data_IF_373232453397
#
_entry.id   IF_373232453397
#
_cell.length_a   1.000
_cell.length_b   1.000
_cell.length_c   1.000
_cell.angle_alpha   90.00
_cell.angle_beta   90.00
_cell.angle_gamma   90.00
#
_symmetry.space_group_name_H-M   'P 1'
#
loop_
_entity.id
_entity.type
_entity.pdbx_description
1 polymer ?
#
# COMPACT_ATOMS: atom_id res chain seq x y z
N UNK A 1 -26.04 0.27 14.92
CA UNK A 1 -25.44 -0.81 14.09
C UNK A 1 -25.53 -0.73 12.80
N UNK A 2 -27.12 0.24 12.12
CA UNK A 2 -27.55 0.44 11.10
C UNK A 2 -26.89 1.48 10.31
N UNK A 3 -26.66 2.27 11.13
CA UNK A 3 -25.68 3.43 10.81
C UNK A 3 -24.01 3.34 10.04
N UNK A 4 -23.24 2.51 11.30
CA UNK A 4 -22.13 1.63 10.65
C UNK A 4 -21.97 1.21 9.50
N UNK A 5 -23.26 0.36 9.00
CA UNK A 5 -22.89 -0.27 7.68
C UNK A 5 -23.37 0.79 6.83
N UNK A 6 -24.14 1.60 7.24
CA UNK A 6 -24.74 2.53 6.01
C UNK A 6 -23.57 3.16 5.62
N UNK A 7 -22.72 3.76 6.58
CA UNK A 7 -21.87 4.59 6.45
C UNK A 7 -20.38 4.19 6.61
N UNK A 8 -20.12 2.89 6.67
CA UNK A 8 -18.85 2.29 6.75
C UNK A 8 -17.98 2.98 5.73
N UNK A 9 -17.75 2.80 4.57
CA UNK A 9 -16.84 3.92 4.00
C UNK A 9 -16.90 5.35 4.01
N UNK A 10 -17.69 6.18 4.69
CA UNK A 10 -17.54 7.63 4.72
C UNK A 10 -16.93 7.78 6.39
N UNK A 11 -17.37 6.75 6.62
CA UNK A 11 -16.36 6.78 8.39
C UNK A 11 -15.02 6.16 7.71
N UNK A 12 -14.69 5.21 7.34
CA UNK A 12 -13.37 4.68 6.81
C UNK A 12 -12.65 6.13 6.29
N UNK A 13 -13.31 6.34 5.16
CA UNK A 13 -12.44 7.48 4.72
C UNK A 13 -12.12 8.93 5.52
N UNK A 14 -13.25 9.39 6.69
CA UNK A 14 -12.71 9.91 7.19
C UNK A 14 -11.24 9.43 8.27
N UNK A 15 -12.08 8.90 8.64
CA UNK A 15 -10.27 8.19 9.64
C UNK A 15 -9.25 8.32 8.71
N UNK A 16 -8.93 7.71 7.90
CA UNK A 16 -8.33 7.90 6.71
C UNK A 16 -7.35 9.05 6.47
N UNK A 17 -8.16 10.00 6.19
CA UNK A 17 -8.13 11.37 6.35
C UNK A 17 -7.50 12.00 7.27
N UNK A 18 -8.04 11.76 8.71
CA UNK A 18 -8.08 12.20 9.89
C UNK A 18 -6.34 11.51 10.31
N UNK A 19 -5.88 10.79 9.92
CA UNK A 19 -4.79 9.53 9.75
C UNK A 19 -3.65 10.43 9.49
N UNK A 20 -3.84 10.81 7.89
CA UNK A 20 -3.28 11.35 7.23
C UNK A 20 -2.73 13.24 7.94
N UNK A 21 -4.23 13.75 8.07
CA UNK A 21 -3.30 14.39 8.74
C UNK A 21 -2.97 14.66 10.23
N UNK A 22 -2.72 13.92 10.80
CA UNK A 22 -2.27 13.81 11.79
C UNK A 22 -0.98 13.47 11.87
N UNK A 23 -0.40 12.70 11.17
CA UNK A 23 0.83 12.70 10.28
C UNK A 23 1.73 13.54 9.90
N UNK A 24 0.91 14.20 9.58
CA UNK A 24 1.54 15.53 8.95
C UNK A 24 1.54 16.33 9.86
N UNK A 25 0.68 16.98 10.50
CA UNK A 25 0.75 17.89 12.45
C UNK A 25 1.56 17.53 13.22
N UNK A 26 1.70 16.23 13.13
CA UNK A 26 2.89 15.34 14.10
C UNK A 26 4.55 15.76 13.19
N UNK A 27 4.66 15.91 12.38
CA UNK A 27 6.24 16.17 11.71
C UNK A 27 6.21 18.07 11.69
N UNK A 28 5.04 19.01 11.14
CA UNK A 28 5.09 20.08 11.40
C UNK A 28 5.41 20.67 12.97
N UNK A 29 5.09 19.71 13.87
CA UNK A 29 4.97 20.27 15.04
C UNK A 29 5.99 19.97 16.00
N UNK A 30 6.81 19.05 15.35
CA UNK A 30 8.20 18.45 15.73
C UNK A 30 9.20 19.37 15.17
N UNK A 31 9.07 19.58 13.78
CA UNK A 31 10.00 20.17 13.23
C UNK A 31 10.07 21.65 12.78
N UNK A 32 8.75 22.07 12.75
CA UNK A 32 8.25 23.67 12.72
C UNK A 32 8.30 24.68 14.18
N UNK A 33 7.50 23.69 14.75
CA UNK A 33 7.44 24.72 16.00
C UNK A 33 8.05 24.03 16.78
N UNK A 34 9.16 22.96 17.04
CA UNK A 34 10.23 22.55 17.63
C UNK A 34 9.58 21.78 19.25
N UNK A 35 8.32 21.64 19.01
CA UNK A 35 7.39 21.23 20.38
C UNK A 35 7.36 19.64 20.13
N UNK A 36 8.74 18.96 21.00
CA UNK A 36 8.91 17.48 20.46
C UNK A 36 7.53 16.69 21.20
N UNK A 37 7.32 17.01 22.84
CA UNK A 37 6.25 16.10 23.48
C UNK A 37 5.00 16.89 23.25
N UNK A 38 4.68 17.67 22.58
CA UNK A 38 3.39 17.92 21.52
C UNK A 38 3.13 16.99 20.44
N UNK A 39 4.14 17.05 19.94
CA UNK A 39 3.89 15.73 18.54
C UNK A 39 4.07 14.61 18.90
N UNK A 40 4.04 13.71 19.63
CA UNK A 40 3.69 12.66 20.88
C UNK A 40 2.61 12.44 20.44
N UNK A 41 1.14 13.34 20.72
CA UNK A 41 0.44 13.32 20.81
C UNK A 41 -0.34 13.32 19.43
N UNK A 42 -0.03 13.74 17.98
CA UNK A 42 -0.36 13.43 16.86
C UNK A 42 0.21 12.08 16.14
N UNK A 43 1.17 11.96 16.56
CA UNK A 43 1.91 10.33 16.43
C UNK A 43 0.64 9.12 17.13
N UNK A 44 0.47 9.46 18.19
CA UNK A 44 -0.56 8.93 18.93
C UNK A 44 -1.83 8.89 18.78
N UNK A 45 -2.48 9.76 17.95
CA UNK A 45 -3.91 10.02 17.33
C UNK A 45 -4.10 8.97 16.01
N UNK A 46 -2.46 9.10 15.12
CA UNK A 46 -2.55 8.55 14.06
C UNK A 46 -2.58 7.05 14.49
N UNK A 47 -1.74 6.38 15.31
CA UNK A 47 -1.97 4.84 15.97
C UNK A 47 -3.55 4.45 16.16
N UNK A 48 -4.03 5.60 17.31
CA UNK A 48 -5.71 5.50 17.50
C UNK A 48 -6.92 5.28 16.25
N UNK A 49 -6.06 5.81 15.31
CA UNK A 49 -7.01 5.98 14.09
C UNK A 49 -6.52 4.80 13.45
N UNK A 50 -5.58 4.40 13.67
CA UNK A 50 -5.42 2.94 12.28
C UNK A 50 -6.05 1.89 13.44
N UNK A 51 -5.54 1.98 14.71
CA UNK A 51 -6.42 0.83 15.47
C UNK A 51 -7.67 0.98 15.33
N UNK A 52 -8.59 1.88 15.59
CA UNK A 52 -9.86 2.23 14.79
C UNK A 52 -10.59 2.17 13.56
N UNK A 53 -9.59 1.95 12.70
CA UNK A 53 -10.36 0.93 11.54
C UNK A 53 -10.05 -0.56 11.55
N UNK A 54 -8.91 -0.64 12.00
CA UNK A 54 -8.90 -2.46 12.37
C UNK A 54 -10.15 -2.73 13.39
N UNK A 55 -10.77 -2.12 13.77
CA UNK A 55 -11.62 -2.43 14.59
C UNK A 55 -12.87 -2.31 14.25
N UNK A 56 -13.56 -1.44 13.37
CA UNK A 56 -14.16 -0.97 12.60
C UNK A 56 -14.78 -2.15 11.83
N UNK A 57 -13.74 -3.20 11.18
CA UNK A 57 -13.57 -3.94 10.28
C UNK A 57 -14.12 -5.67 11.27
N UNK A 58 -13.71 -5.50 12.09
CA UNK A 58 -13.88 -6.50 12.99
C UNK A 58 -15.34 -6.32 13.99
N UNK A 59 -15.73 -5.25 14.05
CA UNK A 59 -17.45 -5.07 14.73
C UNK A 59 -18.50 -5.50 13.24
N UNK A 60 -17.68 -4.56 12.36
CA UNK A 60 -18.65 -5.27 10.68
C UNK A 60 -18.81 -6.84 11.00
N UNK A 61 -17.88 -7.46 10.95
CA UNK A 61 -17.63 -9.15 10.87
C UNK A 61 -18.43 -9.95 11.56
N UNK A 62 -18.02 -9.04 13.26
CA UNK A 62 -19.62 -9.74 13.71
C UNK A 62 -21.29 -9.84 13.79
N UNK A 63 -21.43 -8.45 12.98
CA UNK A 63 -22.92 -8.38 12.95
C UNK A 63 -22.98 -9.16 11.63
N UNK A 64 -21.81 -9.04 10.30
CA UNK A 64 -22.59 -9.77 9.13
C UNK A 64 -22.36 -11.33 9.05
N UNK A 65 -21.88 -11.75 9.80
CA UNK A 65 -21.02 -13.02 9.89
C UNK A 65 -20.83 -13.50 8.73
N UNK A 66 -20.13 -12.19 7.63
CA UNK A 66 -19.15 -12.64 6.34
C UNK A 66 -18.38 -11.39 5.80
N UNK A 67 -17.31 -12.38 5.31
CA UNK A 67 -16.03 -11.16 4.61
C UNK A 67 -16.87 -10.67 3.64
N UNK A 68 -16.59 -8.99 4.13
CA UNK A 68 -17.18 -8.20 2.84
C UNK A 68 -16.16 -7.56 2.25
N UNK A 69 -16.28 -6.72 0.82
CA UNK A 69 -15.04 -6.22 -0.03
C UNK A 69 -14.27 -5.13 1.46
N UNK A 70 -15.34 -4.42 1.75
CA UNK A 70 -14.46 -3.51 2.89
C UNK A 70 -13.72 -3.96 3.92
N UNK A 71 -14.48 -5.11 4.17
CA UNK A 71 -13.23 -5.88 5.54
C UNK A 71 -12.19 -5.92 4.63
N UNK A 72 -11.93 -6.71 3.54
CA UNK A 72 -10.97 -6.94 2.57
C UNK A 72 -10.14 -5.94 2.56
N UNK A 73 -10.65 -4.29 2.01
CA UNK A 73 -9.94 -3.36 1.75
C UNK A 73 -9.26 -2.84 3.23
N UNK A 74 -9.87 -3.04 4.69
CA UNK A 74 -9.33 -2.91 5.59
C UNK A 74 -8.42 -3.45 6.12
N UNK A 75 -8.31 -4.69 5.74
CA UNK A 75 -7.13 -5.94 6.11
C UNK A 75 -6.02 -5.65 5.26
N UNK A 76 -6.03 -5.38 4.22
CA UNK A 76 -4.82 -4.74 2.69
C UNK A 76 -4.45 -3.55 3.79
N UNK A 77 -5.36 -2.25 4.70
CA UNK A 77 -4.38 -1.14 4.79
C UNK A 77 -3.90 -1.37 5.81
N UNK A 78 -4.10 -1.99 6.57
CA UNK A 78 -3.73 -2.63 8.01
C UNK A 78 -2.55 -3.42 7.88
N UNK A 79 -2.46 -4.68 7.18
CA UNK A 79 -1.49 -5.38 6.96
C UNK A 79 -0.10 -4.49 6.13
N UNK A 80 -0.45 -3.47 5.09
CA UNK A 80 0.44 -2.31 4.90
C UNK A 80 0.70 -1.45 5.97
N UNK A 81 0.08 -1.01 6.58
CA UNK A 81 0.64 -0.39 7.93
C UNK A 81 1.68 -0.59 8.56
N UNK A 82 1.05 -2.08 9.23
CA UNK A 82 2.05 -2.93 9.89
C UNK A 82 3.53 -3.17 9.55
N UNK A 83 3.49 -3.49 7.81
CA UNK A 83 4.55 -4.02 6.77
C UNK A 83 4.98 -2.98 6.44
N UNK A 84 4.74 -2.42 5.37
CA UNK A 84 5.57 -1.11 4.63
C UNK A 84 5.32 -0.03 5.23
N UNK A 85 3.98 0.34 5.81
CA UNK A 85 4.29 1.28 6.44
C UNK A 85 5.50 2.59 7.48
N UNK A 86 6.01 1.23 8.01
CA UNK A 86 7.44 1.95 9.02
C UNK A 86 8.19 2.55 7.97
N UNK A 87 8.72 1.92 6.79
CA UNK A 87 9.40 2.18 6.04
C UNK A 87 9.01 3.61 4.98
N UNK A 88 8.11 3.48 4.76
CA UNK A 88 7.38 5.05 3.97
C UNK A 88 7.11 6.53 5.35
N UNK A 89 6.92 5.72 6.23
CA UNK A 89 7.13 7.00 7.91
C UNK A 89 8.20 7.23 7.48
N UNK A 90 9.30 6.33 7.88
CA UNK A 90 10.65 6.76 7.59
C UNK A 90 11.21 7.69 6.35
N UNK A 91 10.65 7.49 5.35
CA UNK A 91 10.76 8.58 3.89
C UNK A 91 9.85 9.83 4.16
N UNK A 92 8.75 9.60 4.36
CA UNK A 92 8.29 11.21 5.14
C UNK A 92 8.82 11.98 6.09
N UNK A 93 9.17 11.17 7.01
CA UNK A 93 9.98 11.64 8.25
C UNK A 93 11.44 12.87 7.72
N UNK A 94 11.98 12.00 6.80
CA UNK A 94 12.79 12.69 6.22
C UNK A 94 12.89 13.70 5.19
N UNK A 95 11.66 13.77 4.71
CA UNK A 95 11.46 14.80 3.24
C UNK A 95 10.57 16.08 4.30
N UNK A 96 10.21 15.86 5.62
CA UNK A 96 9.92 16.72 6.34
C UNK A 96 10.91 17.59 6.53
N UNK A 97 12.03 16.86 7.54
CA UNK A 97 13.15 17.00 8.05
C UNK A 97 13.40 18.27 6.56
N UNK A 98 14.01 17.76 5.54
CA UNK A 98 14.57 18.38 4.62
C UNK A 98 14.02 19.85 3.88
N UNK A 99 12.18 19.16 4.17
CA UNK A 99 11.82 20.39 3.41
C UNK A 99 11.39 21.47 4.50
N UNK A 100 11.42 21.60 6.16
CA UNK A 100 11.01 22.10 6.96
C UNK A 100 12.46 22.73 7.41
N UNK A 101 13.79 22.04 7.23
CA UNK A 101 15.02 22.52 7.10
C UNK A 101 15.50 23.49 6.45
N UNK A 102 14.60 23.62 5.02
CA UNK A 102 14.92 24.69 4.13
C UNK A 102 14.85 25.19 4.55
N UNK A 103 13.36 26.03 5.41
CA UNK A 103 12.40 26.68 5.09
C UNK A 103 12.81 27.47 6.36
N UNK A 104 13.39 27.11 7.71
CA UNK A 104 14.16 27.35 8.46
C UNK A 104 15.83 28.04 8.75
N UNK A 105 16.09 27.39 7.53
CA UNK A 105 17.48 27.80 7.39
C UNK A 105 18.68 26.60 8.40
N UNK A 106 17.71 25.76 9.10
CA UNK A 106 18.51 25.14 9.96
C UNK A 106 18.85 24.00 9.27
N UNK A 107 19.67 22.93 9.57
CA UNK A 107 20.27 21.49 9.46
C UNK A 107 19.68 20.19 10.19
N UNK A 108 18.27 19.61 9.63
CA UNK A 108 17.58 18.77 10.15
C UNK A 108 18.15 17.54 9.73
N UNK A 109 18.54 17.14 8.28
CA UNK A 109 18.71 15.96 7.89
C UNK A 109 20.00 15.45 8.62
N UNK A 110 20.02 14.36 9.14
CA UNK A 110 21.42 13.53 9.72
C UNK A 110 22.86 12.98 8.40
N UNK A 111 23.45 12.62 8.53
CA UNK A 111 24.82 12.07 8.08
C UNK A 111 24.11 10.77 6.83
N UNK A 112 23.84 10.17 7.96
CA UNK A 112 22.77 9.08 7.37
C UNK A 112 22.20 9.31 6.23
N UNK A 113 20.97 10.55 6.58
CA UNK A 113 19.94 10.75 5.25
C UNK A 113 20.75 11.45 4.65
N UNK A 114 21.48 12.34 4.76
CA UNK A 114 22.34 12.47 3.06
C UNK A 114 23.24 10.91 2.50
N UNK A 115 23.38 10.36 3.06
CA UNK A 115 24.11 8.62 2.49
C UNK A 115 23.20 8.11 1.70
N UNK A 116 21.68 7.86 2.42
CA UNK A 116 20.65 7.28 1.62
C UNK A 116 20.08 8.42 0.37
N UNK A 117 20.22 9.83 0.35
CA UNK A 117 19.90 10.50 -0.66
C UNK A 117 21.00 10.27 -1.88
N UNK A 118 22.03 10.19 -1.60
CA UNK A 118 23.11 10.18 -2.53
C UNK A 118 22.97 8.45 -2.96
N UNK A 119 22.92 7.68 -2.40
CA UNK A 119 22.78 6.06 -2.86
C UNK A 119 22.01 6.62 -3.96
N UNK A 120 20.18 7.26 -3.55
CA UNK A 120 19.25 6.68 -4.65
C UNK A 120 19.41 7.88 -5.95
N UNK A 121 20.53 8.64 -6.13
CA UNK A 121 21.13 9.07 -7.05
C UNK A 121 21.93 8.40 -7.79
N UNK A 122 22.37 7.61 -7.29
CA UNK A 122 23.08 6.17 -7.91
C UNK A 122 22.40 5.39 -8.91
N UNK A 123 22.30 5.94 -10.26
CA UNK A 123 21.38 5.00 -11.71
C UNK A 123 21.66 3.53 -11.00
N UNK A 124 22.92 3.08 -11.30
CA UNK A 124 23.18 1.37 -10.87
C UNK A 124 22.68 1.11 -9.30
N UNK A 125 22.56 1.58 -8.78
CA UNK A 125 22.01 0.98 -7.38
C UNK A 125 20.55 1.41 -7.01
N UNK A 126 19.97 2.05 -7.58
CA UNK A 126 18.27 2.23 -7.80
C UNK A 126 17.83 1.07 -8.94
N UNK A 127 18.53 0.83 -10.29
CA UNK A 127 17.97 -0.17 -10.89
C UNK A 127 18.49 -1.69 -9.95
N UNK A 128 19.24 -1.65 -9.14
CA UNK A 128 19.20 -3.06 -8.63
C UNK A 128 18.12 -3.18 -7.65
N UNK A 129 18.05 -2.07 -6.50
CA UNK A 129 16.88 -1.82 -5.71
C UNK A 129 15.42 -2.25 -6.19
N UNK A 130 15.00 -1.54 -7.74
CA UNK A 130 13.72 -1.89 -7.83
C UNK A 130 13.68 -3.12 -8.68
N UNK A 131 14.86 -3.92 -9.36
CA UNK A 131 15.12 -4.98 -9.73
C UNK A 131 14.17 -6.18 -8.83
N UNK A 132 15.21 -5.70 -7.54
CA UNK A 132 14.82 -6.72 -6.40
C UNK A 132 13.47 -6.54 -5.33
N UNK A 133 12.93 -5.25 -5.39
CA UNK A 133 11.98 -5.04 -4.99
C UNK A 133 10.36 -5.33 -5.99
N UNK A 134 10.52 -5.29 -7.27
CA UNK A 134 9.74 -5.79 -8.44
C UNK A 134 9.84 -7.58 -8.63
N UNK A 135 10.99 -8.10 -8.28
CA UNK A 135 10.79 -9.16 -8.42
C UNK A 135 9.95 -10.27 -7.37
N UNK A 136 10.40 -9.55 -5.72
CA UNK A 136 9.38 -9.52 -4.65
C UNK A 136 7.95 -9.72 -4.36
N UNK A 137 7.67 -8.01 -5.41
CA UNK A 137 6.33 -8.18 -5.93
C UNK A 137 5.82 -9.17 -6.76
N UNK A 138 6.40 -9.50 -7.75
CA UNK A 138 6.05 -10.32 -8.95
C UNK A 138 5.70 -12.21 -8.02
N UNK A 139 7.18 -11.98 -7.03
CA UNK A 139 6.78 -13.38 -6.42
C UNK A 139 5.51 -13.53 -5.37
N UNK A 140 5.20 -12.67 -4.99
CA UNK A 140 3.80 -12.59 -4.12
C UNK A 140 2.73 -12.28 -4.71
N UNK A 141 3.03 -11.34 -5.72
CA UNK A 141 1.50 -11.49 -7.09
C UNK A 141 0.96 -12.78 -7.59
N UNK A 142 2.56 -13.64 -7.98
CA UNK A 142 2.35 -14.68 -8.81
C UNK A 142 1.56 -16.11 -7.38
N UNK A 143 1.84 -15.84 -6.20
CA UNK A 143 1.64 -16.55 -5.19
C UNK A 143 0.17 -16.31 -4.91
N UNK A 144 -0.42 -15.25 -4.73
CA UNK A 144 -2.12 -14.72 -4.07
C UNK A 144 -2.58 -14.98 -5.45
N UNK A 145 -1.97 -14.75 -6.60
CA UNK A 145 -3.24 -14.94 -8.01
C UNK A 145 -3.25 -16.69 -7.96
N UNK A 146 -2.19 -17.30 -7.66
CA UNK A 146 -2.40 -18.93 -7.77
C UNK A 146 -3.08 -19.18 -6.75
N UNK A 147 -3.26 -18.64 -5.46
CA UNK A 147 -4.31 -18.91 -4.85
C UNK A 147 -6.02 -18.86 -4.86
N UNK A 148 -6.12 -17.50 -5.26
CA UNK A 148 -7.16 -17.29 -6.07
C UNK A 148 -8.12 -18.41 -6.99
N UNK A 149 -6.88 -18.18 -7.96
CA UNK A 149 -7.04 -19.61 -9.09
C UNK A 149 -7.67 -20.75 -8.33
N UNK A 150 -6.87 -21.12 -7.56
CA UNK A 150 -7.39 -22.30 -6.97
C UNK A 150 -8.47 -22.64 -5.99
N UNK A 151 -8.79 -21.76 -5.65
CA UNK A 151 -10.20 -21.66 -4.79
C UNK A 151 -11.30 -21.80 -6.02
N UNK A 152 -10.97 -21.20 -7.43
CA UNK A 152 -11.91 -21.11 -8.80
C UNK A 152 -12.45 -22.28 -8.96
N UNK A 153 -11.15 -22.94 -9.61
CA UNK A 153 -10.77 -24.34 -10.66
C UNK A 153 -10.97 -25.16 -9.69
N UNK A 154 -11.25 -26.46 -10.56
CA UNK A 154 -11.43 -27.64 -9.91
C UNK A 154 -10.26 -28.45 -9.63
N UNK A 155 -9.23 -28.30 -10.73
CA UNK A 155 -7.87 -28.89 -11.14
C UNK A 155 -6.60 -28.08 -11.95
N UNK A 156 -5.72 -28.60 -11.81
CA UNK A 156 -4.51 -27.97 -11.96
C UNK A 156 -4.72 -27.90 -13.67
N UNK A 157 -5.11 -28.89 -14.46
CA UNK A 157 -5.09 -28.75 -16.07
C UNK A 157 -6.33 -27.71 -16.73
N UNK A 158 -7.70 -26.81 -15.72
CA UNK A 158 -8.05 -25.99 -16.03
C UNK A 158 -7.05 -24.65 -15.64
N UNK A 159 -6.60 -24.75 -14.33
CA UNK A 159 -6.14 -23.27 -14.16
C UNK A 159 -4.99 -23.14 -15.35
N UNK A 160 -3.90 -24.38 -15.78
CA UNK A 160 -3.30 -24.03 -17.15
C UNK A 160 -3.94 -23.86 -18.43
N UNK A 161 -5.07 -24.47 -18.27
CA UNK A 161 -6.46 -23.83 -19.46
C UNK A 161 -6.13 -22.12 -19.75
N UNK A 162 -7.09 -21.65 -18.35
CA UNK A 162 -6.67 -20.69 -17.96
C UNK A 162 -5.82 -19.52 -18.21
N UNK A 163 -4.48 -20.22 -17.78
CA UNK A 163 -3.48 -19.52 -17.93
C UNK A 163 -3.40 -19.46 -19.65
N UNK A 164 -3.41 -20.36 -20.37
CA UNK A 164 -3.22 -20.50 -21.52
C UNK A 164 -4.17 -19.20 -23.14
N UNK A 165 -5.15 -19.75 -22.80
CA UNK A 165 -6.51 -19.12 -22.80
C UNK A 165 -6.64 -17.78 -22.16
N UNK A 166 -6.73 -16.66 -22.78
CA UNK A 166 -7.26 -15.16 -22.08
C UNK A 166 -8.01 -14.69 -22.44
N UNK A 167 -9.11 -15.53 -23.10
CA UNK A 167 -9.93 -14.63 -23.58
C UNK A 167 -11.22 -14.26 -22.58
N UNK A 168 -11.03 -15.22 -21.45
CA UNK A 168 -11.89 -14.89 -19.94
C UNK A 168 -11.62 -13.22 -19.83
N UNK A 169 -10.18 -12.78 -19.88
CA UNK A 169 -9.91 -11.42 -19.90
C UNK A 169 -11.12 -10.26 -20.58
N UNK A 170 -11.01 -10.94 -21.71
CA UNK A 170 -12.23 -9.76 -22.67
C UNK A 170 -13.53 -10.29 -22.55
N UNK A 171 -14.09 -11.40 -21.65
CA UNK A 171 -15.15 -11.54 -21.47
C UNK A 171 -15.86 -10.53 -20.46
N UNK A 172 -14.68 -10.11 -19.34
CA UNK A 172 -15.45 -9.11 -18.41
C UNK A 172 -16.00 -9.56 -17.44
N UNK A 173 -16.02 -10.98 -16.90
CA UNK A 173 -16.73 -11.54 -16.03
C UNK A 173 -16.72 -12.83 -15.42
N UNK A 174 -16.71 -12.72 -14.14
CA UNK A 174 -16.13 -13.61 -12.87
C UNK A 174 -16.44 -15.05 -13.76
N UNK A 175 -17.56 -14.96 -14.43
CA UNK A 175 -18.25 -17.02 -14.34
C UNK A 175 -17.31 -16.99 -15.50
N UNK A 176 -16.80 -16.52 -16.57
CA UNK A 176 -15.76 -17.10 -17.35
C UNK A 176 -14.54 -17.11 -16.75
N UNK A 177 -14.39 -16.52 -15.72
CA UNK A 177 -12.92 -16.47 -15.08
C UNK A 177 -12.47 -17.41 -14.64
N UNK A 178 -10.97 -17.53 -14.53
CA UNK A 178 -10.40 -18.82 -13.02
C UNK A 178 -10.84 -18.29 -11.12
N UNK A 179 -11.58 -17.23 -11.00
CA UNK A 179 -11.41 -16.92 -9.93
C UNK A 179 -12.77 -17.37 -9.24
N UNK A 180 -12.86 -17.79 -8.15
CA UNK A 180 -14.39 -18.23 -7.48
C UNK A 180 -15.79 -17.49 -7.29
N UNK A 181 -15.37 -16.30 -7.16
CA UNK A 181 -16.48 -15.33 -6.87
C UNK A 181 -16.10 -13.48 -7.92
N UNK A 182 -17.28 -12.85 -7.90
CA UNK A 182 -16.63 -11.65 -8.42
C UNK A 182 -16.09 -10.45 -7.39
N UNK A 183 -16.22 -11.01 -5.94
CA UNK A 183 -15.03 -10.20 -5.48
C UNK A 183 -13.88 -10.34 -5.69
N UNK A 184 -13.46 -11.47 -5.92
CA UNK A 184 -12.08 -12.06 -6.28
C UNK A 184 -11.82 -12.02 -7.48
N UNK A 185 -12.38 -11.74 -8.32
CA UNK A 185 -11.93 -11.73 -9.60
C UNK A 185 -12.21 -9.69 -9.72
N UNK A 186 -12.93 -8.92 -9.16
CA UNK A 186 -12.51 -7.31 -9.18
C UNK A 186 -11.17 -7.36 -8.52
N UNK A 187 -11.20 -8.07 -7.18
CA UNK A 187 -9.65 -7.16 -6.82
C UNK A 187 -8.07 -8.19 -7.81
N UNK A 188 -8.62 -8.89 -7.95
CA UNK A 188 -7.35 -10.11 -8.98
C UNK A 188 -7.03 -8.95 -10.13
N UNK A 189 -8.06 -8.74 -10.99
CA UNK A 189 -8.14 -7.74 -11.98
C UNK A 189 -7.58 -6.68 -11.85
N UNK A 190 -8.12 -5.95 -10.94
CA UNK A 190 -7.91 -4.69 -10.39
C UNK A 190 -6.07 -4.38 -10.07
N UNK A 191 -6.15 -5.74 -9.17
CA UNK A 191 -4.53 -5.94 -8.41
C UNK A 191 -3.26 -6.25 -10.00
N UNK A 192 -4.13 -6.66 -10.95
CA UNK A 192 -2.84 -7.17 -12.30
C UNK A 192 -2.89 -5.59 -13.11
N UNK A 193 -3.69 -4.66 -12.74
CA UNK A 193 -3.35 -3.28 -13.63
C UNK A 193 -2.39 -2.90 -12.87
N UNK A 194 -2.68 -2.75 -11.20
CA UNK A 194 -1.62 -2.20 -10.68
C UNK A 194 -0.47 -2.30 -10.67
N UNK A 195 -0.07 -4.10 -10.68
CA UNK A 195 0.98 -4.79 -11.01
C UNK A 195 2.04 -4.66 -12.31
N UNK A 196 1.12 -4.60 -13.47
CA UNK A 196 1.63 -4.39 -14.55
C UNK A 196 2.42 -2.68 -14.61
N UNK A 197 1.70 -1.72 -14.02
CA UNK A 197 2.16 -0.55 -14.02
C UNK A 197 3.36 -0.14 -12.75
N UNK A 198 3.40 -1.08 -11.84
CA UNK A 198 4.37 -0.89 -10.93
C UNK A 198 5.57 -1.79 -11.59
N UNK A 199 5.52 -2.45 -11.92
CA UNK A 199 6.30 -3.17 -12.68
C UNK A 199 7.25 -2.73 -13.86
N UNK A 200 6.20 -1.89 -14.51
CA UNK A 200 6.84 -1.42 -15.81
C UNK A 200 7.79 -0.02 -15.30
N UNK A 201 7.33 0.36 -14.62
CA UNK A 201 7.93 1.60 -13.80
C UNK A 201 9.00 0.90 -13.45
N UNK A 202 9.26 0.03 -12.30
CA UNK A 202 10.43 -0.50 -11.73
C UNK A 202 11.46 -1.22 -12.70
N UNK A 203 11.10 -1.76 -13.65
CA UNK A 203 11.95 -2.29 -14.52
C UNK A 203 12.53 -0.89 -15.71
N UNK A 204 11.77 0.15 -15.71
CA UNK A 204 12.59 1.07 -16.36
C UNK A 204 13.69 1.42 -16.01
N UNK A 205 13.72 1.99 -15.06
CA UNK A 205 15.12 2.24 -14.56
C UNK A 205 16.19 1.44 -14.65
N UNK A 206 15.95 0.23 -15.19
CA UNK A 206 17.00 -1.29 -15.62
C UNK A 206 17.23 -1.02 -17.16
N UNK A 207 16.30 -0.53 -17.90
CA UNK A 207 15.86 -0.79 -18.93
C UNK A 207 16.71 0.70 -19.98
N UNK A 208 16.37 2.22 -19.04
CA UNK A 208 16.29 3.05 -19.73
C UNK A 208 17.11 3.87 -18.40
N UNK A 209 18.16 3.47 -17.81
CA UNK A 209 18.65 4.10 -16.70
C UNK A 209 19.20 5.79 -17.28
N UNK A 210 18.57 6.09 -16.14
CA UNK A 210 18.55 8.12 -16.13
C UNK A 210 20.25 8.03 -16.51
N UNK A 211 20.70 8.72 -17.38
CA UNK A 211 22.09 9.68 -17.53
C UNK A 211 22.13 10.33 -16.19
N UNK A 212 23.59 9.99 -15.45
CA UNK A 212 23.61 10.62 -14.13
C UNK A 212 24.03 12.11 -14.38
N UNK A 213 23.33 12.80 -13.43
CA UNK A 213 24.09 14.47 -13.22
C UNK A 213 25.05 14.14 -12.44
#
# INVERSE_FOLDING_TARGET
>A
MEFLLKFQWEIFIFIEVLSVVSLLLFGIVRYLMNKKKLSFLFIGAFLMLLVLEALLAVVLYQETGEISTFQIVITIFVLYACTFGIADFKKLDRWMRKKIGGWRGEELLTDKDYQIIEQNKNPKYLARKYRWTSTAHLIVFVIVQFIFWKLGTANIEELVGYARDLSWMEAGTYENSPYPNETLYAIGMLWGIIFVVDFIWSWSYTIFPSKGK
#
